data_IF_155404749615
#
_entry.id   IF_155404749615
#
_cell.length_a   1.000
_cell.length_b   1.000
_cell.length_c   1.000
_cell.angle_alpha   90.00
_cell.angle_beta   90.00
_cell.angle_gamma   90.00
#
_symmetry.space_group_name_H-M   'P 1'
#
loop_
_entity.id
_entity.type
_entity.pdbx_description
1 polymer ?
#
# COMPACT_ATOMS: atom_id res chain seq x y z
N UNK A 1 -17.54 -1.58 -11.51
CA UNK A 1 -17.51 -2.36 -10.25
C UNK A 1 -16.82 -1.25 -9.46
N UNK A 2 -17.08 -1.13 -8.41
CA UNK A 2 -16.69 -0.42 -6.98
C UNK A 2 -15.41 -1.16 -6.83
N UNK A 3 -15.13 -2.34 -6.61
CA UNK A 3 -14.02 -3.48 -6.22
C UNK A 3 -12.90 -3.15 -7.39
N UNK A 4 -13.52 -2.72 -8.58
CA UNK A 4 -12.65 -2.48 -9.94
C UNK A 4 -11.56 -1.35 -9.41
N UNK A 5 -12.84 -0.28 -9.00
CA UNK A 5 -11.95 0.98 -8.84
C UNK A 5 -11.08 1.36 -7.75
N UNK A 6 -11.19 0.65 -6.46
CA UNK A 6 -10.76 0.24 -5.96
C UNK A 6 -9.15 -0.30 -6.01
N UNK A 7 -9.67 -1.19 -6.99
CA UNK A 7 -7.55 -1.87 -7.75
C UNK A 7 -7.12 -1.15 -8.30
N UNK A 8 -8.20 0.16 -9.20
CA UNK A 8 -7.11 0.79 -10.63
C UNK A 8 -6.73 1.55 -9.54
N UNK A 9 -7.00 1.84 -8.36
CA UNK A 9 -6.78 3.06 -7.52
C UNK A 9 -5.04 2.69 -6.73
N UNK A 10 -5.24 1.37 -6.30
CA UNK A 10 -4.03 0.89 -5.43
C UNK A 10 -3.12 0.77 -6.27
N UNK A 11 -3.54 0.19 -7.59
CA UNK A 11 -2.76 0.05 -8.89
C UNK A 11 -1.88 0.87 -9.39
N UNK A 12 -2.62 2.48 -9.23
CA UNK A 12 -1.95 3.38 -9.88
C UNK A 12 -0.42 4.12 -9.10
N UNK A 13 -0.83 3.77 -7.68
CA UNK A 13 0.05 4.16 -6.62
C UNK A 13 1.11 2.67 -6.54
N UNK A 14 1.24 1.83 -6.60
CA UNK A 14 2.26 1.06 -6.57
C UNK A 14 3.43 1.01 -7.82
N UNK A 15 4.35 2.19 -7.47
CA UNK A 15 5.48 1.90 -8.53
C UNK A 15 6.50 0.97 -8.15
N UNK A 16 7.33 1.01 -9.09
CA UNK A 16 8.45 -0.17 -8.72
C UNK A 16 9.11 0.39 -7.53
N UNK A 17 9.49 1.74 -7.27
CA UNK A 17 10.50 2.51 -6.08
C UNK A 17 9.27 2.08 -5.05
N UNK A 18 8.22 2.35 -5.18
CA UNK A 18 7.34 2.09 -3.70
C UNK A 18 6.86 0.86 -3.43
N UNK A 19 7.37 -0.72 -4.18
CA UNK A 19 7.84 -1.63 -3.77
C UNK A 19 9.20 -2.23 -3.43
N UNK A 20 10.39 -1.23 -3.96
CA UNK A 20 11.27 -1.43 -3.35
C UNK A 20 11.56 -0.86 -1.82
N UNK A 21 10.45 0.06 -1.67
CA UNK A 21 10.79 0.63 -0.14
C UNK A 21 9.94 -0.49 0.39
N UNK A 22 8.59 -0.70 0.06
CA UNK A 22 8.18 -1.41 0.99
C UNK A 22 8.90 -2.43 1.06
N UNK A 23 9.31 -3.36 0.47
CA UNK A 23 10.24 -4.69 0.50
C UNK A 23 11.83 -4.16 1.17
N UNK A 24 12.12 -3.07 1.62
CA UNK A 24 13.34 -2.43 2.15
C UNK A 24 12.75 -2.24 3.95
N UNK A 25 11.40 -1.73 3.96
CA UNK A 25 11.08 -1.94 5.18
C UNK A 25 10.78 -3.12 6.13
N UNK A 26 10.62 -4.16 5.32
CA UNK A 26 10.19 -5.52 5.71
C UNK A 26 11.20 -6.58 5.79
N UNK A 27 12.57 -5.77 5.40
CA UNK A 27 13.64 -6.67 5.47
C UNK A 27 14.95 -6.91 6.61
N UNK A 28 15.30 -7.69 6.62
CA UNK A 28 16.38 -8.09 7.93
C UNK A 28 15.60 -8.20 9.20
N UNK A 29 17.04 -8.92 10.32
CA UNK A 29 16.47 -8.92 11.24
C UNK A 29 15.52 -8.06 12.24
N UNK A 30 15.71 -6.50 11.60
CA UNK A 30 14.73 -5.56 12.31
C UNK A 30 13.81 -4.66 11.44
N UNK A 31 13.56 -5.29 10.33
CA UNK A 31 12.34 -5.02 9.34
C UNK A 31 11.39 -5.22 10.41
N UNK A 32 10.06 -3.98 9.83
CA UNK A 32 8.78 -4.30 10.17
C UNK A 32 8.02 -5.33 10.11
N UNK A 33 6.88 -5.79 10.37
CA UNK A 33 5.90 -6.96 9.92
C UNK A 33 5.04 -6.52 8.46
N UNK A 34 5.30 -7.41 7.75
CA UNK A 34 4.83 -6.60 5.99
C UNK A 34 3.38 -6.29 6.43
N UNK A 35 2.47 -6.65 7.30
CA UNK A 35 1.38 -6.55 6.93
C UNK A 35 1.17 -5.53 8.04
N UNK A 36 1.98 -5.01 8.98
CA UNK A 36 2.22 -3.59 9.61
C UNK A 36 2.87 -2.50 8.73
N UNK A 37 3.72 -2.53 7.34
CA UNK A 37 4.20 -2.01 6.69
C UNK A 37 3.11 -1.53 5.10
N UNK A 38 1.92 -2.74 5.02
CA UNK A 38 1.13 -2.51 4.19
C UNK A 38 -0.31 -1.88 4.67
N UNK A 39 -0.55 -1.70 5.59
CA UNK A 39 -1.43 -0.94 6.52
C UNK A 39 -1.02 0.30 6.59
N UNK A 40 -0.02 0.85 7.17
CA UNK A 40 0.44 2.09 7.16
C UNK A 40 0.78 2.37 5.57
N UNK A 41 1.16 2.04 5.06
CA UNK A 41 0.92 2.58 2.99
C UNK A 41 -0.61 3.01 2.57
N UNK A 42 -1.02 1.99 3.37
CA UNK A 42 -2.91 2.08 3.08
C UNK A 42 -3.37 3.10 3.66
N UNK A 43 -2.71 3.79 5.25
CA UNK A 43 -3.28 4.42 5.82
C UNK A 43 -2.57 5.66 5.00
N UNK A 44 -1.63 6.11 5.16
CA UNK A 44 -0.56 6.99 4.44
C UNK A 44 -1.16 7.48 2.67
N UNK A 45 -1.86 6.79 1.86
CA UNK A 45 -2.03 6.81 0.77
C UNK A 45 -3.94 7.26 0.85
N UNK A 46 -4.77 7.16 2.11
CA UNK A 46 -5.97 7.33 2.09
C UNK A 46 -6.71 6.30 1.51
N UNK A 47 -5.98 5.38 1.55
CA UNK A 47 -7.36 3.79 0.69
C UNK A 47 -7.85 3.13 1.75
N UNK A 48 -7.98 3.69 3.37
CA UNK A 48 -8.73 3.41 4.23
C UNK A 48 -9.62 4.24 4.98
N UNK A 49 -10.12 4.86 3.70
CA UNK A 49 -11.52 5.29 3.38
C UNK A 49 -12.79 4.89 2.16
N UNK A 50 -13.63 5.30 2.47
CA UNK A 50 -14.49 5.04 1.41
C UNK A 50 -14.42 5.95 0.18
N UNK A 51 -14.40 5.62 -1.26
CA UNK A 51 -14.18 6.47 -2.55
C UNK A 51 -14.83 7.01 -2.48
N UNK A 52 -14.87 8.64 -2.53
CA UNK A 52 -15.88 9.33 -2.87
C UNK A 52 -16.24 9.01 -4.45
N UNK A 53 -17.36 9.17 -4.56
CA UNK A 53 -18.05 8.89 -6.01
C UNK A 53 -17.72 10.78 -6.80
#
# INVERSE_FOLDING_TARGET
DELKTVLDAVNAKLTTDVLIELNTATSGNAGIDPDEAARKWVQANGFDKPIQR
#
